data_IF_951624617559
#
_entry.id   IF_951624617559
#
_cell.length_a   1.000
_cell.length_b   1.000
_cell.length_c   1.000
_cell.angle_alpha   90.00
_cell.angle_beta   90.00
_cell.angle_gamma   90.00
#
_symmetry.space_group_name_H-M   'P 1'
#
loop_
_entity.id
_entity.type
_entity.pdbx_description
1 polymer ?
#
# COMPACT_ATOMS: atom_id res chain seq x y z
N UNK A 1 -25.41 12.71 -3.05
CA UNK A 1 -24.22 12.14 -3.82
C UNK A 1 -23.61 11.20 -3.00
N UNK A 2 -23.86 9.86 -2.73
CA UNK A 2 -23.21 8.90 -1.84
C UNK A 2 -21.94 8.26 -2.74
N UNK A 3 -20.63 9.36 -2.96
CA UNK A 3 -19.79 8.63 -3.03
C UNK A 3 -19.46 7.07 -2.40
N UNK A 4 -19.66 5.91 -3.15
CA UNK A 4 -19.72 4.94 -2.79
C UNK A 4 -18.03 4.34 -3.01
N UNK A 5 -17.11 4.92 -2.69
CA UNK A 5 -15.82 4.08 -2.72
C UNK A 5 -15.71 3.10 -3.15
N UNK A 6 -15.72 2.35 -4.44
CA UNK A 6 -15.48 1.02 -4.73
C UNK A 6 -14.19 0.45 -4.56
N UNK A 7 -13.24 0.50 -3.10
CA UNK A 7 -12.25 -0.49 -3.32
C UNK A 7 -10.92 0.69 -2.68
N UNK A 8 -10.86 1.42 -1.59
CA UNK A 8 -10.02 2.70 -0.91
C UNK A 8 -9.28 1.80 -0.77
N UNK A 9 -7.91 2.24 -1.91
CA UNK A 9 -6.30 1.96 -1.00
C UNK A 9 -6.14 3.21 -0.20
N UNK A 10 -5.69 2.24 1.25
CA UNK A 10 -5.24 2.60 2.38
C UNK A 10 -3.82 3.13 2.47
N UNK A 11 -2.82 2.30 1.80
CA UNK A 11 -1.49 2.83 1.83
C UNK A 11 -0.82 2.15 0.09
N UNK A 12 0.13 2.46 0.07
CA UNK A 12 1.52 2.37 -0.89
C UNK A 12 2.45 2.13 -0.17
N UNK A 13 3.59 1.08 -0.49
CA UNK A 13 4.79 0.77 0.00
C UNK A 13 5.59 0.47 -1.17
N UNK A 14 6.69 1.23 -1.26
CA UNK A 14 7.59 1.10 -2.65
C UNK A 14 9.07 1.32 -2.25
N UNK A 15 9.55 0.18 -3.29
CA UNK A 15 10.89 0.82 -3.14
C UNK A 15 11.60 1.90 -3.95
N UNK A 16 10.90 2.16 -5.32
CA UNK A 16 11.18 3.53 -6.46
C UNK A 16 10.03 4.15 -5.47
N UNK A 17 11.16 5.89 -5.59
CA UNK A 17 10.62 6.73 -5.71
C UNK A 17 9.64 7.26 -7.56
N UNK A 18 9.78 7.00 -7.83
CA UNK A 18 9.53 6.99 -9.41
C UNK A 18 7.59 6.50 -9.79
N UNK A 19 7.70 5.17 -9.46
CA UNK A 19 6.66 4.05 -9.09
C UNK A 19 5.19 4.21 -8.75
N UNK A 20 5.46 5.47 -7.50
CA UNK A 20 4.45 5.89 -6.77
C UNK A 20 3.96 6.79 -6.90
N UNK A 21 2.78 7.69 -7.13
CA UNK A 21 2.01 9.12 -6.61
C UNK A 21 0.98 8.84 -6.51
N UNK A 22 0.40 10.20 -6.09
CA UNK A 22 -1.04 10.11 -5.60
C UNK A 22 -1.78 10.47 -4.36
N UNK A 23 -2.64 10.36 -3.85
CA UNK A 23 -3.38 10.72 -2.75
C UNK A 23 -3.41 10.21 -1.46
N UNK A 24 -3.17 8.56 -1.73
CA UNK A 24 -2.91 7.91 -0.57
C UNK A 24 -1.43 7.93 0.14
N UNK A 25 -1.81 7.17 1.28
CA UNK A 25 0.15 7.77 1.85
C UNK A 25 0.38 6.55 1.36
N UNK A 26 2.00 7.34 0.87
CA UNK A 26 3.12 6.51 0.19
C UNK A 26 4.29 5.94 1.14
N UNK A 27 4.90 5.12 1.44
CA UNK A 27 6.17 4.67 2.42
C UNK A 27 6.94 4.17 1.31
N UNK A 28 8.20 4.88 0.96
CA UNK A 28 9.42 3.96 1.09
C UNK A 28 10.35 3.37 1.34
N UNK A 29 10.20 2.41 1.39
CA UNK A 29 11.45 1.57 2.09
C UNK A 29 12.52 0.96 1.14
N UNK A 30 13.88 0.80 2.31
CA UNK A 30 15.00 0.19 1.06
C UNK A 30 15.31 -1.07 0.92
N UNK A 31 14.80 -1.76 1.72
CA UNK A 31 14.70 -3.31 1.46
C UNK A 31 13.51 -3.68 1.24
N UNK A 32 13.28 -5.62 0.37
CA UNK A 32 12.00 -6.00 0.23
C UNK A 32 11.60 -6.38 1.82
N UNK A 33 12.51 -6.99 2.29
CA UNK A 33 12.24 -7.26 3.89
C UNK A 33 11.73 -6.10 4.62
N UNK A 34 12.05 -4.86 4.75
CA UNK A 34 11.18 -3.65 5.35
C UNK A 34 9.67 -3.65 4.63
N UNK A 35 10.05 -3.83 3.55
CA UNK A 35 8.74 -3.50 2.41
C UNK A 35 7.40 -4.70 3.15
N UNK A 36 7.89 -5.90 3.05
CA UNK A 36 6.77 -7.10 3.84
C UNK A 36 6.99 -6.55 5.07
N UNK A 37 7.63 -6.10 6.07
CA UNK A 37 7.32 -5.73 7.64
C UNK A 37 6.41 -5.06 7.75
N UNK A 38 6.48 -3.64 6.90
CA UNK A 38 5.86 -2.74 6.84
C UNK A 38 4.40 -2.94 6.59
N UNK A 39 4.13 -3.45 5.28
CA UNK A 39 2.67 -3.92 4.85
C UNK A 39 2.58 -4.93 5.58
N UNK A 40 3.10 -5.99 6.88
CA UNK A 40 2.33 -6.53 7.30
C UNK A 40 1.73 -5.96 9.03
N UNK A 41 2.19 -4.82 9.40
CA UNK A 41 2.04 -4.31 9.99
C UNK A 41 0.93 -3.12 9.78
N UNK A 42 1.05 -2.56 8.66
CA UNK A 42 -0.04 -1.49 8.53
C UNK A 42 -1.95 -2.24 7.31
N UNK A 43 -0.94 -3.88 7.53
CA UNK A 43 -2.65 -4.65 7.15
C UNK A 43 -2.87 -4.70 8.47
N UNK A 44 -2.59 -5.38 9.29
CA UNK A 44 -2.59 -5.72 10.47
C UNK A 44 -3.76 -4.53 11.58
N UNK A 45 -2.99 -3.38 11.27
CA UNK A 45 -3.95 -1.90 12.31
C UNK A 45 -4.91 -1.65 11.25
N UNK A 46 -5.30 -1.96 9.87
CA UNK A 46 -5.91 -1.14 9.22
C UNK A 46 -7.19 -2.28 9.01
N UNK A 47 -6.98 -3.37 9.27
CA UNK A 47 -7.66 -4.59 8.38
C UNK A 47 -7.95 -5.29 7.15
N UNK A 48 -6.33 -4.00 6.48
CA UNK A 48 -6.34 -4.45 5.25
C UNK A 48 -5.95 -5.25 4.76
N UNK A 49 -6.04 -5.82 3.17
CA UNK A 49 -5.11 -6.71 2.43
C UNK A 49 -4.00 -6.34 1.78
N UNK A 50 -2.76 -7.12 2.04
CA UNK A 50 -2.05 -6.48 1.02
C UNK A 50 -1.92 -7.29 -0.44
N UNK A 51 -1.34 -6.35 -1.52
CA UNK A 51 -1.21 -6.75 -3.28
C UNK A 51 -0.18 -6.63 -3.37
N UNK A 52 0.49 -7.51 -4.17
CA UNK A 52 1.90 -7.35 -4.75
C UNK A 52 1.54 -7.30 -5.89
N UNK A 53 2.16 -6.30 -6.45
CA UNK A 53 2.02 -5.53 -8.10
C UNK A 53 3.26 -5.94 -8.91
N UNK A 54 4.09 -6.82 -8.33
CA UNK A 54 5.32 -7.29 -9.52
C UNK A 54 5.85 -6.27 -9.53
N UNK A 55 6.06 -5.45 -9.42
CA UNK A 55 7.07 -4.19 -9.20
C UNK A 55 7.78 -3.60 -8.46
N UNK A 56 7.89 -4.16 -7.27
CA UNK A 56 8.37 -3.47 -5.97
C UNK A 56 7.03 -2.76 -5.30
N UNK A 57 6.23 -2.52 -5.44
CA UNK A 57 5.44 -1.60 -5.20
C UNK A 57 4.20 -2.77 -4.50
N UNK A 58 4.31 -2.96 -2.72
CA UNK A 58 2.84 -3.52 -2.23
C UNK A 58 1.57 -1.97 -2.34
N UNK A 59 0.20 -2.17 -2.40
CA UNK A 59 -1.16 -1.89 -2.02
C UNK A 59 -1.68 -2.53 -0.73
N UNK A 60 -1.89 -1.56 0.17
CA UNK A 60 -2.88 -2.02 0.99
C UNK A 60 -4.73 -1.76 0.83
N UNK A 61 -5.50 -2.29 0.85
CA UNK A 61 -6.68 -2.56 -0.26
C UNK A 61 -7.72 -2.84 1.46
N UNK A 62 -8.96 -1.94 1.09
CA UNK A 62 -10.24 -2.46 2.12
C UNK A 62 -11.53 -2.66 1.28
N UNK A 63 -11.96 -3.53 1.15
CA UNK A 63 -12.86 -3.94 0.17
C UNK A 63 -14.76 -3.65 1.48
#
# INVERSE_FOLDING_TARGET
>A
MKVTSTGSILAVIAEDKTVAGGGAPIFYVSSPEEKERLARYISRITQGMVHDLTNGVYIIVRH
#
